data_IF_072356133954
#
_entry.id   IF_072356133954
#
_cell.length_a   1.000
_cell.length_b   1.000
_cell.length_c   1.000
_cell.angle_alpha   90.00
_cell.angle_beta   90.00
_cell.angle_gamma   90.00
#
_symmetry.space_group_name_H-M   'P 1'
#
loop_
_entity.id
_entity.type
_entity.pdbx_description
1 polymer ?
#
# COMPACT_ATOMS: atom_id res chain seq x y z
N UNK A 1 9.97 2.87 14.88
CA UNK A 1 8.25 3.14 14.29
C UNK A 1 7.80 2.11 15.20
N UNK A 2 6.89 1.40 16.04
CA UNK A 2 6.24 0.72 16.87
C UNK A 2 5.67 -0.40 15.44
N UNK A 3 4.99 -1.60 15.78
CA UNK A 3 4.25 -2.83 15.19
C UNK A 3 3.27 -1.69 15.18
N UNK A 4 2.44 -1.35 15.60
CA UNK A 4 1.09 -0.60 15.70
C UNK A 4 0.54 0.63 14.63
N UNK A 5 1.87 1.19 14.63
CA UNK A 5 1.88 2.45 13.80
C UNK A 5 2.42 1.51 11.92
N UNK A 6 2.77 0.45 12.07
CA UNK A 6 3.11 -0.19 10.91
C UNK A 6 1.51 -0.59 9.89
N UNK A 7 1.06 -1.12 11.20
CA UNK A 7 -0.18 -1.81 10.67
C UNK A 7 -1.22 -0.42 10.88
N UNK A 8 -1.40 0.45 11.05
CA UNK A 8 -2.49 0.91 11.21
C UNK A 8 -3.25 1.66 10.41
N UNK A 9 -2.20 2.25 8.97
CA UNK A 9 -3.14 2.04 7.70
C UNK A 9 -4.19 1.20 7.27
N UNK A 10 -3.62 -0.19 7.48
CA UNK A 10 -4.45 -1.48 7.08
C UNK A 10 -5.40 -1.53 7.86
N UNK A 11 -5.68 -1.68 8.99
CA UNK A 11 -7.05 -1.21 9.80
C UNK A 11 -7.85 0.04 9.99
N UNK A 12 -7.10 1.44 10.03
CA UNK A 12 -7.61 2.35 9.54
C UNK A 12 -8.63 2.14 8.46
N UNK A 13 -7.87 1.90 7.45
CA UNK A 13 -8.85 1.08 5.72
C UNK A 13 -9.68 -0.17 6.00
N UNK A 14 -9.52 -0.41 7.04
CA UNK A 14 -10.94 -1.46 7.20
C UNK A 14 -11.60 -1.13 7.48
N UNK A 15 -11.67 -0.19 9.06
CA UNK A 15 -12.66 0.23 9.86
C UNK A 15 -13.28 1.12 8.79
N UNK A 16 -12.89 2.31 8.17
CA UNK A 16 -13.49 3.18 7.28
C UNK A 16 -14.31 2.53 6.46
N UNK A 17 -14.23 1.46 5.67
CA UNK A 17 -14.79 0.76 4.56
C UNK A 17 -15.97 0.07 5.57
N UNK A 18 -15.45 -0.60 6.55
CA UNK A 18 -16.92 -0.86 7.72
C UNK A 18 -17.71 -0.03 8.17
N UNK A 19 -17.18 1.62 8.42
CA UNK A 19 -17.77 2.48 8.42
C UNK A 19 -19.02 2.66 7.53
N UNK A 20 -19.26 2.39 6.38
CA UNK A 20 -19.94 2.67 5.51
C UNK A 20 -20.92 1.40 5.00
N UNK A 21 -20.74 0.10 6.28
CA UNK A 21 -21.53 -0.94 5.80
C UNK A 21 -22.85 -0.61 5.06
N UNK A 22 -23.87 -0.06 5.59
CA UNK A 22 -24.97 0.24 4.58
C UNK A 22 -24.76 0.68 3.03
N UNK A 23 -24.48 1.28 2.73
CA UNK A 23 -23.74 1.05 1.72
C UNK A 23 -23.07 0.03 0.59
N UNK A 24 -22.68 -0.50 1.07
CA UNK A 24 -21.87 -2.03 0.83
C UNK A 24 -22.65 -2.75 0.61
N UNK A 25 -24.00 -2.90 2.21
CA UNK A 25 -25.17 -3.86 1.59
C UNK A 25 -26.04 -3.23 0.55
N UNK A 26 -26.41 -2.41 0.68
CA UNK A 26 -27.33 -2.01 -0.55
C UNK A 26 -26.98 -2.07 -1.91
N UNK A 27 -25.09 -2.33 -2.08
CA UNK A 27 -24.42 -2.71 -3.10
C UNK A 27 -24.37 -4.09 -3.67
N UNK A 28 -24.53 -4.91 -2.57
CA UNK A 28 -24.68 -6.00 -2.39
C UNK A 28 -26.13 -6.67 -2.37
N UNK A 29 -27.13 -5.67 -2.98
CA UNK A 29 -28.72 -6.60 -2.73
C UNK A 29 -29.02 -7.65 -3.83
N UNK A 30 -27.94 -7.74 -4.77
CA UNK A 30 -27.86 -8.87 -5.98
C UNK A 30 -27.43 -10.05 -5.07
N UNK A 31 -26.76 -10.60 -4.16
CA UNK A 31 -26.16 -11.41 -3.50
C UNK A 31 -27.68 -12.36 -2.99
N UNK A 32 -27.27 -13.62 -2.84
CA UNK A 32 -27.69 -14.37 -1.60
C UNK A 32 -27.51 -13.71 -0.35
N UNK A 33 -28.67 -14.48 0.17
CA UNK A 33 -28.29 -13.77 2.18
C UNK A 33 -27.41 -14.46 2.76
N UNK A 34 -26.60 -13.85 3.48
CA UNK A 34 -25.53 -14.42 3.90
C UNK A 34 -23.87 -13.70 3.00
N UNK A 35 -23.53 -14.17 2.08
CA UNK A 35 -22.79 -13.51 0.85
C UNK A 35 -22.45 -12.23 1.29
N UNK A 36 -23.98 -11.73 1.31
CA UNK A 36 -23.43 -9.93 1.71
C UNK A 36 -22.41 -9.79 2.28
N UNK A 37 -22.06 -10.56 3.59
CA UNK A 37 -21.44 -9.98 4.43
C UNK A 37 -19.88 -10.61 4.16
N UNK A 38 -19.72 -11.49 3.03
CA UNK A 38 -18.66 -11.72 2.31
C UNK A 38 -18.00 -10.22 1.57
N UNK A 39 -19.23 -9.86 0.58
CA UNK A 39 -18.89 -8.99 0.31
C UNK A 39 -18.41 -7.68 0.82
N UNK A 40 -19.09 -7.49 1.92
CA UNK A 40 -18.59 -6.44 3.05
C UNK A 40 -17.21 -6.86 3.71
N UNK A 41 -16.64 -7.99 3.84
CA UNK A 41 -15.38 -8.56 4.23
C UNK A 41 -14.14 -8.01 3.32
N UNK A 42 -14.61 -8.16 1.62
CA UNK A 42 -13.77 -8.35 0.36
C UNK A 42 -13.44 -6.51 0.41
N UNK A 43 -14.44 -5.65 0.53
CA UNK A 43 -14.08 -4.53 0.39
C UNK A 43 -13.69 -3.81 1.69
N UNK A 44 -13.46 -4.70 3.02
CA UNK A 44 -13.01 -4.10 3.89
C UNK A 44 -11.24 -4.40 3.82
N UNK A 45 -11.27 -5.32 3.31
CA UNK A 45 -10.11 -6.02 3.32
C UNK A 45 -9.14 -5.01 1.97
N UNK A 46 -9.98 -4.60 0.71
CA UNK A 46 -9.61 -4.30 -0.25
C UNK A 46 -9.29 -2.73 -0.29
N UNK A 47 -9.71 -1.92 1.03
CA UNK A 47 -9.86 -0.81 1.70
C UNK A 47 -8.41 -0.51 2.15
N UNK A 48 -8.81 -1.44 3.43
CA UNK A 48 -7.32 -1.92 4.35
C UNK A 48 -5.59 -1.86 3.28
N UNK A 49 -5.73 -2.73 2.08
CA UNK A 49 -4.59 -3.27 1.45
C UNK A 49 -4.58 -1.85 0.57
N UNK A 50 -5.25 -1.05 0.33
CA UNK A 50 -5.32 0.07 -0.28
C UNK A 50 -4.53 1.25 0.43
N UNK A 51 -5.20 1.81 1.99
CA UNK A 51 -4.14 2.40 2.39
C UNK A 51 -3.18 2.13 2.99
N UNK A 52 -3.18 0.68 2.99
CA UNK A 52 -1.49 0.27 3.46
C UNK A 52 -0.37 0.52 2.01
N UNK A 53 -1.04 -0.02 0.92
CA UNK A 53 -0.40 0.44 0.21
C UNK A 53 0.15 1.88 -0.12
N UNK A 54 -0.79 3.16 -0.25
CA UNK A 54 -0.85 4.35 0.10
C UNK A 54 -0.01 4.80 0.93
N UNK A 55 0.27 4.41 1.70
CA UNK A 55 1.23 4.60 3.07
C UNK A 55 2.55 4.17 2.67
N UNK A 56 3.12 2.89 2.37
CA UNK A 56 4.11 2.69 1.76
C UNK A 56 4.83 3.26 0.30
N UNK A 57 3.81 3.59 -0.81
CA UNK A 57 3.80 4.47 -1.85
C UNK A 57 4.40 5.99 -1.22
N UNK A 58 3.51 6.60 -0.50
CA UNK A 58 4.07 7.75 0.07
C UNK A 58 5.81 7.41 0.96
N UNK A 59 6.16 6.52 1.55
CA UNK A 59 7.18 6.73 1.81
C UNK A 59 8.04 5.79 0.69
N UNK A 60 7.86 5.47 -0.26
CA UNK A 60 8.67 5.31 -1.23
C UNK A 60 9.20 6.97 -2.14
N UNK A 61 7.95 7.41 -2.64
CA UNK A 61 7.99 8.77 -2.77
C UNK A 61 8.91 9.78 -2.11
N UNK A 62 8.20 10.16 -1.02
CA UNK A 62 8.64 11.11 -0.19
C UNK A 62 9.86 10.79 1.00
N UNK A 63 9.99 9.76 1.29
CA UNK A 63 10.91 9.35 2.03
C UNK A 63 12.61 8.69 1.57
N UNK A 64 12.27 8.29 0.20
CA UNK A 64 12.93 7.20 -0.87
C UNK A 64 13.40 6.17 0.01
N UNK A 65 12.33 5.41 0.56
CA UNK A 65 12.65 4.50 1.46
C UNK A 65 11.19 3.16 1.19
N UNK A 66 11.83 2.25 0.93
CA UNK A 66 10.84 1.17 0.68
C UNK A 66 10.76 0.03 1.60
N UNK A 67 10.24 -0.57 2.41
CA UNK A 67 10.20 -1.51 3.27
C UNK A 67 10.56 -3.20 2.61
N UNK A 68 11.51 -3.96 3.14
CA UNK A 68 11.87 -5.65 2.21
C UNK A 68 11.47 -6.05 3.70
N UNK A 69 11.19 -7.42 3.47
CA UNK A 69 11.07 -8.64 4.35
C UNK A 69 12.30 -8.83 4.77
N UNK A 70 12.79 -8.75 6.26
CA UNK A 70 13.87 -9.34 6.86
C UNK A 70 14.94 -7.66 7.38
N UNK A 71 13.99 -7.18 7.60
CA UNK A 71 14.98 -5.56 8.16
C UNK A 71 15.47 -4.94 7.24
N UNK A 72 15.42 -5.16 5.88
CA UNK A 72 16.12 -4.36 4.76
C UNK A 72 15.12 -3.48 4.28
N UNK A 73 16.02 -2.51 3.82
CA UNK A 73 14.78 -1.42 2.66
C UNK A 73 15.32 -1.03 1.43
N UNK A 74 14.55 -1.03 0.63
CA UNK A 74 15.24 -0.23 -0.71
C UNK A 74 15.22 1.22 -0.62
N UNK A 75 16.36 2.14 -1.12
CA UNK A 75 16.69 3.22 -0.48
C UNK A 75 16.94 4.09 -2.07
N UNK A 76 17.05 5.68 -1.60
CA UNK A 76 16.92 6.33 -3.07
C UNK A 76 15.98 6.53 -4.36
N UNK A 77 16.33 6.71 -5.50
CA UNK A 77 15.85 6.30 -6.58
C UNK A 77 14.82 5.34 -7.19
N UNK A 78 15.44 4.31 -7.04
CA UNK A 78 14.52 2.89 -6.94
C UNK A 78 13.06 2.92 -5.82
N UNK A 79 13.25 3.70 -4.72
CA UNK A 79 12.26 3.47 -3.98
C UNK A 79 11.32 4.62 -4.38
N UNK A 80 11.80 6.07 -4.58
CA UNK A 80 10.89 6.79 -5.18
C UNK A 80 9.84 6.31 -6.63
N UNK A 81 10.74 5.78 -7.78
CA UNK A 81 10.14 5.29 -8.67
C UNK A 81 8.68 4.36 -8.30
N UNK A 82 9.61 3.47 -7.71
CA UNK A 82 8.53 2.42 -7.08
C UNK A 82 7.15 3.09 -6.24
N UNK A 83 7.77 3.81 -5.76
CA UNK A 83 6.30 4.00 -4.58
C UNK A 83 5.84 5.45 -5.94
N UNK A 84 5.86 6.03 -6.43
CA UNK A 84 5.41 6.65 -7.35
C UNK A 84 4.56 6.18 -8.39
N UNK A 85 5.17 4.92 -8.90
CA UNK A 85 3.73 3.74 -9.45
C UNK A 85 2.96 3.16 -8.55
N UNK A 86 2.88 3.24 -7.69
CA UNK A 86 2.27 2.59 -6.96
C UNK A 86 1.31 3.41 -6.39
N UNK A 87 1.48 4.89 -6.59
CA UNK A 87 0.77 5.98 -6.04
C UNK A 87 -0.01 6.09 -6.80
N UNK A 88 0.78 6.60 -8.30
CA UNK A 88 -0.47 6.03 -9.62
C UNK A 88 -1.23 5.39 -9.89
N UNK A 89 -0.79 4.21 -9.78
CA UNK A 89 -2.07 2.57 -9.71
C UNK A 89 -3.15 3.02 -9.34
N UNK A 90 -2.69 3.64 -7.96
CA UNK A 90 -3.90 3.88 -6.81
C UNK A 90 -4.94 4.97 -7.05
N UNK A 91 -4.06 6.06 -7.68
CA UNK A 91 -4.97 6.97 -8.71
C UNK A 91 -5.66 6.55 -9.55
N UNK A 92 -4.89 5.96 -10.82
CA UNK A 92 -5.82 5.73 -11.52
C UNK A 92 -6.41 4.74 -11.46
N UNK A 93 -6.58 3.53 -10.48
CA UNK A 93 -7.48 2.70 -9.37
C UNK A 93 -8.99 3.59 -9.15
N UNK A 94 -8.66 4.30 -7.93
CA UNK A 94 -9.97 5.15 -7.60
C UNK A 94 -10.33 5.99 -8.80
N UNK A 95 -9.77 6.58 -9.50
CA UNK A 95 -10.14 7.92 -10.57
C UNK A 95 -11.02 6.19 -11.80
N UNK A 96 -10.91 5.33 -12.40
CA UNK A 96 -11.22 4.54 -12.77
C UNK A 96 -12.73 3.78 -12.47
N UNK A 97 -13.03 3.76 -10.93
CA UNK A 97 -14.01 3.43 -10.23
C UNK A 97 -14.92 4.58 -10.07
N UNK A 98 -14.59 5.44 -9.80
CA UNK A 98 -15.23 7.02 -9.82
C UNK A 98 -15.60 7.10 -11.36
N UNK A 99 -15.07 7.18 -12.48
CA UNK A 99 -15.37 7.29 -13.79
C UNK A 99 -16.36 6.65 -14.32
N UNK A 100 -15.81 4.89 -13.69
CA UNK A 100 -17.69 3.82 -13.76
C UNK A 100 -18.30 4.18 -13.29
N UNK A 101 -18.63 4.94 -12.24
CA UNK A 101 -19.98 4.99 -11.29
C UNK A 101 -20.96 5.97 -12.82
N UNK A 102 -20.15 6.79 -13.26
CA UNK A 102 -20.55 7.57 -13.97
C UNK A 102 -21.13 6.91 -15.50
N UNK A 103 -20.88 5.70 -15.88
CA UNK A 103 -21.42 5.21 -16.40
C UNK A 103 -20.34 5.22 -18.14
N UNK A 104 -18.94 5.67 -17.93
CA UNK A 104 -18.00 6.64 -18.61
C UNK A 104 -17.22 5.65 -18.79
N UNK A 105 -17.37 4.33 -19.91
CA UNK A 105 -16.84 2.83 -20.18
C UNK A 105 -15.58 2.96 -20.47
N UNK A 106 -15.31 3.87 -21.47
CA UNK A 106 -14.05 3.80 -22.38
C UNK A 106 -13.07 4.47 -21.17
N UNK A 107 -13.05 5.48 -20.72
CA UNK A 107 -12.44 6.26 -20.08
C UNK A 107 -12.09 5.71 -18.60
N UNK A 108 -13.22 5.33 -17.99
CA UNK A 108 -12.89 4.14 -16.81
C UNK A 108 -11.32 2.70 -17.48
N UNK A 109 -11.83 2.25 -18.40
CA UNK A 109 -11.03 1.20 -18.62
C UNK A 109 -9.89 1.37 -18.93
N UNK A 110 -9.41 2.97 -19.66
CA UNK A 110 -7.97 3.31 -19.89
C UNK A 110 -7.41 3.68 -18.69
N UNK A 111 -8.40 4.26 -17.82
CA UNK A 111 -7.54 4.33 -16.64
C UNK A 111 -6.76 2.98 -15.78
N UNK A 112 -8.57 2.35 -15.75
CA UNK A 112 -7.46 1.08 -14.89
C UNK A 112 -6.56 -0.63 -15.97
N UNK A 113 -6.79 0.32 -17.17
CA UNK A 113 -5.59 -0.05 -18.36
C UNK A 113 -3.84 0.66 -17.49
N UNK A 114 -3.85 1.83 -17.29
CA UNK A 114 -2.82 2.41 -16.76
C UNK A 114 -2.81 2.66 -15.51
N UNK A 115 -3.36 2.18 -14.95
CA UNK A 115 -3.42 1.18 -13.18
C UNK A 115 -2.69 0.14 -13.22
N UNK A 116 -2.98 -0.56 -14.15
CA UNK A 116 -2.30 -2.13 -14.10
C UNK A 116 -0.95 -1.92 -14.79
N UNK A 117 -0.55 -1.04 -15.63
CA UNK A 117 0.82 -1.03 -16.22
C UNK A 117 1.69 -0.68 -15.28
N UNK A 118 0.93 0.56 -14.64
CA UNK A 118 1.78 1.59 -13.77
C UNK A 118 2.25 -0.08 -12.23
N UNK A 119 1.01 -0.09 -11.90
CA UNK A 119 0.93 -1.58 -10.71
C UNK A 119 2.05 -2.52 -11.50
N UNK A 120 2.00 -3.20 -12.80
CA UNK A 120 2.98 -3.89 -12.68
C UNK A 120 4.21 -3.29 -12.94
N UNK A 121 4.74 -2.25 -13.21
CA UNK A 121 6.02 -1.22 -13.61
C UNK A 121 6.33 -1.09 -11.89
N UNK A 122 5.89 -1.07 -11.25
CA UNK A 122 5.60 -0.85 -9.72
C UNK A 122 6.46 -1.96 -8.98
N UNK A 123 6.04 -3.10 -9.28
CA UNK A 123 6.37 -4.05 -8.80
C UNK A 123 7.55 -4.92 -9.80
N UNK A 124 7.72 -4.71 -10.43
CA UNK A 124 8.64 -4.99 -11.49
C UNK A 124 10.17 -3.89 -10.80
N UNK A 125 9.70 -2.71 -10.64
CA UNK A 125 10.89 -1.54 -10.14
C UNK A 125 11.11 -2.08 -8.51
N UNK A 126 10.52 -2.55 -7.73
CA UNK A 126 10.57 -3.11 -6.68
C UNK A 126 11.30 -4.48 -6.60
N UNK A 127 11.22 -5.42 -7.28
CA UNK A 127 11.61 -6.42 -7.07
C UNK A 127 13.36 -6.64 -7.83
N UNK A 128 13.23 -5.61 -8.91
CA UNK A 128 14.66 -5.25 -9.57
C UNK A 128 15.67 -4.67 -8.65
N UNK A 129 15.34 -3.72 -7.88
CA UNK A 129 15.95 -3.01 -6.48
C UNK A 129 15.69 -3.86 -5.15
N UNK A 130 15.29 -4.70 -4.97
CA UNK A 130 15.39 -5.95 -3.88
C UNK A 130 16.85 -6.28 -3.71
N UNK A 131 17.46 -6.55 -4.71
CA UNK A 131 19.07 -7.17 -4.32
C UNK A 131 20.46 -5.94 -3.60
N UNK A 132 19.50 -4.74 -4.00
CA UNK A 132 20.69 -3.74 -3.48
C UNK A 132 20.06 -2.77 -2.05
N UNK A 133 18.94 -3.70 -1.52
CA UNK A 133 18.36 -3.50 -0.06
C UNK A 133 19.60 -3.45 1.16
N UNK A 134 19.55 -2.33 2.13
CA UNK A 134 20.33 -1.84 2.62
C UNK A 134 19.60 -2.64 4.24
N UNK A 135 20.29 -3.28 5.11
CA UNK A 135 19.89 -3.07 6.37
C UNK A 135 19.41 -2.09 7.40
N UNK A 136 18.56 -2.05 7.91
CA UNK A 136 18.02 -0.96 8.62
C UNK A 136 18.44 -0.69 10.21
N UNK A 137 19.15 -1.45 10.65
CA UNK A 137 19.77 -1.43 12.16
C UNK A 137 20.92 -1.70 12.21
N UNK A 138 22.05 -1.53 11.29
CA UNK A 138 23.46 -2.31 11.54
C UNK A 138 24.19 -1.37 12.31
N UNK A 139 23.66 0.01 12.64
CA UNK A 139 24.80 0.95 12.94
C UNK A 139 24.64 0.85 14.72
N UNK A 140 23.59 0.68 15.19
CA UNK A 140 23.04 0.51 16.20
C UNK A 140 23.61 -0.03 17.63
N UNK A 141 23.88 -1.14 16.99
CA UNK A 141 24.55 -2.37 17.98
C UNK A 141 25.96 -2.04 18.19
N UNK A 142 26.50 -1.12 17.10
CA UNK A 142 28.17 -0.58 17.77
C UNK A 142 28.37 0.76 18.49
N UNK A 143 27.15 1.26 18.46
CA UNK A 143 27.02 2.78 19.27
C UNK A 143 26.61 2.08 21.14
N UNK A 144 26.34 0.82 21.04
CA UNK A 144 25.95 0.47 22.36
C UNK A 144 27.51 -0.05 22.85
N UNK A 145 27.83 -0.72 21.90
CA UNK A 145 29.69 -1.38 21.91
C UNK A 145 30.67 -0.69 22.26
N UNK A 146 30.56 0.43 22.14
CA UNK A 146 31.94 1.95 22.19
C UNK A 146 31.18 2.22 23.16
N UNK A 147 29.73 2.60 23.73
CA UNK A 147 29.80 2.70 25.46
C UNK A 147 30.19 2.23 26.22
N UNK A 148 29.75 1.04 26.05
CA UNK A 148 29.76 0.10 26.89
C UNK A 148 31.43 0.09 27.49
N UNK A 149 32.30 0.30 26.14
CA UNK A 149 33.59 -0.04 26.62
C UNK A 149 34.34 1.46 26.74
N UNK A 150 33.69 2.43 26.79
CA UNK A 150 34.58 4.02 27.37
C UNK A 150 33.91 4.15 28.99
N UNK A 151 33.43 3.40 29.49
CA UNK A 151 32.59 3.50 31.08
C UNK A 151 32.98 2.76 32.14
N UNK A 152 34.29 1.93 31.52
CA UNK A 152 34.94 1.16 31.83
C UNK A 152 36.50 1.12 32.02
#
# INVERSE_FOLDING_TARGET
MGRLAYYSPLVIGALLALSMYDVLLRGAAWLPPGLEWLYVALWCVAAGLGAQLLLIGAQGVFAQVLPVPGGRSIRGRGAATAGFLMLFALGCGVGAWLVSSEEFRTPARVLAGLGMAAAAGAILTYVWCWPTAVRDFADSGRAERSSARSAG
#
